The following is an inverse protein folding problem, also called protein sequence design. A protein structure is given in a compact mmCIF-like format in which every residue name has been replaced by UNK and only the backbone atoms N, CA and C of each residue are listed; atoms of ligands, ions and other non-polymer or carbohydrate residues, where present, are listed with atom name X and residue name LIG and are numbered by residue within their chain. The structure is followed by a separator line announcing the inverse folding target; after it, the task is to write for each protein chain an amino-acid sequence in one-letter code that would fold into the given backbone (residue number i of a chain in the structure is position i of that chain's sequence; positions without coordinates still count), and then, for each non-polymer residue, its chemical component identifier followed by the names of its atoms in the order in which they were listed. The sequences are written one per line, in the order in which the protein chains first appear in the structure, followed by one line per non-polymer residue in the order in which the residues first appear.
data_IF_263570033690
#
_entry.id   IF_263570033690
#
_cell.length_a   1.000
_cell.length_b   1.000
_cell.length_c   1.000
_cell.angle_alpha   90.00
_cell.angle_beta   90.00
_cell.angle_gamma   90.00
#
_symmetry.space_group_name_H-M   'P 1'
#
loop_
_entity.id
_entity.type
_entity.pdbx_description
1 polymer ?
#
# COMPACT_ATOMS: atom_id res chain seq x y z
N UNK A 1 -14.80 -12.25 7.35
CA UNK A 1 -13.32 -10.74 7.62
C UNK A 1 -12.66 -11.48 6.06
N UNK A 2 -12.61 -10.69 4.92
CA UNK A 2 -12.20 -10.92 4.06
C UNK A 2 -10.83 -10.19 3.78
N UNK A 3 -9.72 -10.29 2.85
CA UNK A 3 -8.41 -10.04 2.68
C UNK A 3 -8.73 -9.25 1.37
N UNK A 4 -7.78 -8.13 1.42
CA UNK A 4 -8.15 -6.98 0.27
C UNK A 4 -6.40 -6.87 0.27
N UNK A 5 -6.17 -7.79 -1.02
CA UNK A 5 -4.33 -7.57 -1.42
C UNK A 5 -4.22 -6.35 -2.56
N UNK A 6 -3.19 -6.03 -2.18
CA UNK A 6 -2.64 -5.28 -3.11
C UNK A 6 -0.73 -5.61 -2.53
N UNK A 7 -0.64 -6.45 -3.79
CA UNK A 7 0.67 -7.05 -4.44
C UNK A 7 1.38 -6.09 -5.51
N UNK A 8 3.02 -5.88 -5.28
CA UNK A 8 3.75 -5.37 -6.01
C UNK A 8 4.08 -3.87 -6.28
N UNK A 9 3.49 -3.20 -5.35
CA UNK A 9 3.93 -1.86 -5.13
C UNK A 9 5.56 -1.46 -5.14
N UNK A 10 5.38 -1.22 -6.19
CA UNK A 10 7.00 -0.32 -6.09
C UNK A 10 6.58 0.46 -5.87
N UNK A 11 7.52 1.47 -5.28
CA UNK A 11 7.98 2.81 -4.40
C UNK A 11 9.66 2.83 -4.71
N UNK A 12 10.24 4.03 -4.69
CA UNK A 12 11.26 4.47 -4.68
C UNK A 12 11.59 5.43 -3.22
N UNK A 13 12.33 4.24 -2.33
CA UNK A 13 12.28 5.39 -1.21
C UNK A 13 14.01 5.41 -0.81
N UNK A 14 14.90 5.91 0.30
CA UNK A 14 15.56 6.22 0.42
C UNK A 14 15.88 5.51 2.02
N UNK A 15 16.49 3.94 1.95
CA UNK A 15 16.54 3.09 3.06
C UNK A 15 17.76 2.36 2.87
N UNK A 16 18.15 2.13 3.99
CA UNK A 16 19.56 1.48 4.21
C UNK A 16 20.20 1.46 5.74
N UNK A 17 21.03 0.58 6.30
CA UNK A 17 21.34 0.48 7.69
C UNK A 17 22.97 0.96 7.12
N UNK A 18 23.72 1.49 6.46
CA UNK A 18 24.72 2.37 6.25
C UNK A 18 24.51 3.62 5.64
N UNK A 19 25.48 4.42 6.10
CA UNK A 19 25.21 6.34 5.29
C UNK A 19 25.08 6.43 4.19
N UNK A 20 25.78 5.06 3.53
CA UNK A 20 25.69 5.27 1.75
C UNK A 20 24.58 5.07 1.18
N UNK A 21 23.92 4.04 1.46
CA UNK A 21 22.42 3.61 0.97
C UNK A 21 21.36 4.83 1.36
N UNK A 22 21.50 5.83 2.27
CA UNK A 22 21.25 6.63 2.64
C UNK A 22 21.30 8.16 1.83
N UNK A 23 21.93 7.68 0.80
CA UNK A 23 22.51 9.10 0.20
C UNK A 23 21.58 8.61 -1.59
N UNK A 24 20.95 7.10 -1.64
CA UNK A 24 20.34 7.06 -2.78
C UNK A 24 18.70 6.82 -2.65
N UNK A 25 18.40 6.38 -3.68
CA UNK A 25 16.81 6.51 -4.19
C UNK A 25 17.12 4.54 -4.44
N UNK A 26 16.39 3.97 -3.87
CA UNK A 26 16.13 2.05 -4.33
C UNK A 26 14.67 2.33 -4.33
N UNK A 27 14.37 1.17 -5.66
CA UNK A 27 13.01 1.03 -5.79
C UNK A 27 12.49 -0.74 -4.95
N UNK A 28 11.44 -0.12 -4.04
CA UNK A 28 11.53 -1.53 -2.91
C UNK A 28 10.14 -1.86 -3.17
N UNK A 29 9.58 -3.03 -3.24
CA UNK A 29 8.40 -4.01 -3.20
C UNK A 29 7.40 -4.09 -2.26
N UNK A 30 6.68 -3.22 -1.74
CA UNK A 30 5.65 -3.66 -0.45
C UNK A 30 4.62 -4.76 -1.03
N UNK A 31 4.20 -5.49 -0.14
CA UNK A 31 2.93 -6.31 -0.46
C UNK A 31 2.36 -6.10 0.91
N UNK A 32 1.20 -6.05 0.20
CA UNK A 32 0.14 -5.94 1.73
C UNK A 32 -1.14 -6.46 1.68
N UNK A 33 -1.46 -6.97 2.54
CA UNK A 33 -2.88 -8.26 3.01
C UNK A 33 -3.82 -7.23 4.06
N UNK A 34 -4.71 -6.84 3.53
CA UNK A 34 -5.66 -5.96 4.55
C UNK A 34 -6.65 -6.32 4.68
N UNK A 35 -7.01 -6.90 5.99
CA UNK A 35 -8.27 -7.49 6.30
C UNK A 35 -9.41 -6.22 6.53
N UNK A 36 -10.23 -6.68 6.06
CA UNK A 36 -11.53 -5.85 5.81
C UNK A 36 -12.93 -6.33 5.71
N UNK A 37 -14.13 -5.75 6.46
CA UNK A 37 -15.11 -6.18 6.51
C UNK A 37 -15.91 -5.64 4.90
N UNK A 38 -15.95 -6.32 3.81
CA UNK A 38 -16.27 -6.24 2.60
C UNK A 38 -18.04 -6.82 2.79
N UNK A 39 -18.49 -6.85 3.33
CA UNK A 39 -19.89 -7.32 3.70
C UNK A 39 -21.13 -6.52 3.08
N UNK A 40 -20.84 -5.06 3.39
CA UNK A 40 -21.42 -4.00 3.40
C UNK A 40 -21.34 -3.58 1.84
N UNK A 41 -20.05 -3.54 1.04
CA UNK A 41 -19.65 -3.78 0.11
C UNK A 41 -20.57 -4.05 -1.29
N UNK A 42 -20.08 -5.64 -0.83
CA UNK A 42 -20.88 -6.60 -1.76
C UNK A 42 -22.44 -6.75 -2.01
N UNK A 43 -23.18 -5.93 -0.62
CA UNK A 43 -24.73 -5.87 -0.95
C UNK A 43 -25.32 -4.58 -1.35
N UNK A 44 -24.54 -3.90 -1.67
CA UNK A 44 -24.50 -2.72 -2.18
C UNK A 44 -24.20 -1.63 -3.43
N UNK A 45 -22.80 -2.93 -3.93
CA UNK A 45 -22.03 -2.41 -4.59
C UNK A 45 -21.56 -1.27 -5.22
N UNK A 46 -21.05 -0.81 -3.69
CA UNK A 46 -20.59 0.60 -3.30
C UNK A 46 -19.38 0.74 -2.85
N UNK A 47 -18.61 1.17 -4.27
CA UNK A 47 -16.92 0.93 -3.45
C UNK A 47 -16.75 2.49 -2.42
N UNK A 48 -17.49 3.26 -1.71
CA UNK A 48 -17.55 4.22 -0.83
C UNK A 48 -17.67 2.88 0.72
N UNK A 49 -17.96 1.85 0.39
CA UNK A 49 -18.31 0.62 1.27
C UNK A 49 -16.99 -0.05 1.29
N UNK A 50 -15.85 -0.07 0.42
CA UNK A 50 -15.16 -1.11 0.79
C UNK A 50 -13.76 -0.22 1.07
N UNK A 51 -12.63 -1.15 1.49
CA UNK A 51 -11.27 -0.43 1.63
C UNK A 51 -10.37 -0.04 0.25
N UNK A 52 -10.19 1.00 -0.41
CA UNK A 52 -9.77 1.50 -1.49
C UNK A 52 -8.51 1.38 -1.51
N UNK A 53 -8.35 0.12 -2.37
CA UNK A 53 -6.37 -0.06 -2.54
C UNK A 53 -6.09 1.02 -3.81
N UNK A 54 -6.39 1.82 -4.25
CA UNK A 54 -5.56 3.28 -4.43
C UNK A 54 -5.34 4.16 -3.85
N UNK A 55 -6.60 4.35 -3.24
CA UNK A 55 -6.06 5.09 -1.79
C UNK A 55 -4.98 4.74 -0.50
N UNK A 56 -4.97 3.23 -0.54
CA UNK A 56 -3.76 3.31 0.62
C UNK A 56 -2.66 2.97 -0.87
N UNK A 57 -2.74 2.14 -1.85
CA UNK A 57 -1.45 2.68 -2.15
C UNK A 57 -0.44 3.62 -2.92
N UNK A 58 -1.94 4.75 -2.95
CA UNK A 58 -1.07 6.56 -2.67
C UNK A 58 -0.36 6.93 -1.44
N UNK A 59 -1.46 6.13 -0.34
CA UNK A 59 -0.94 7.00 0.57
C UNK A 59 0.80 6.18 1.27
N UNK A 60 0.58 4.66 1.10
CA UNK A 60 1.77 4.06 0.87
C UNK A 60 2.89 4.65 0.21
N UNK A 61 2.76 5.24 -0.54
CA UNK A 61 3.79 5.91 -2.09
C UNK A 61 4.47 6.86 -1.33
N UNK A 62 3.47 7.94 -0.78
CA UNK A 62 3.65 9.37 -0.09
C UNK A 62 4.02 9.08 0.81
N UNK A 63 4.22 7.84 2.08
CA UNK A 63 4.62 7.96 2.65
C UNK A 63 6.07 7.41 3.16
N UNK A 64 6.46 6.51 2.02
CA UNK A 64 8.11 6.15 1.69
C UNK A 64 8.68 7.15 1.05
N UNK A 65 8.25 8.25 0.23
CA UNK A 65 8.54 9.00 -0.27
C UNK A 65 9.42 10.37 0.15
N UNK A 66 8.43 10.47 1.47
CA UNK A 66 8.74 11.74 2.53
C UNK A 66 10.59 11.09 3.02
#
# INVERSE_FOLDING_TARGET
MDIIYLHDLKVDCVIGVWEWERKIRQEITIDLDMGFDIRKAAETDDLAHTLSYKDVSKRVSSFVQD
#
